data_IF_081081814014
#
_entry.id   IF_081081814014
#
_cell.length_a   1.000
_cell.length_b   1.000
_cell.length_c   1.000
_cell.angle_alpha   90.00
_cell.angle_beta   90.00
_cell.angle_gamma   90.00
#
_symmetry.space_group_name_H-M   'P 1'
#
loop_
_entity.id
_entity.type
_entity.pdbx_description
1 polymer ?
#
# COMPACT_ATOMS: atom_id res chain seq x y z
N UNK A 1 -11.31 -16.51 -22.20
CA UNK A 1 -13.01 -16.36 -22.67
C UNK A 1 -13.46 -15.48 -21.29
N UNK A 2 -13.70 -14.42 -20.99
CA UNK A 2 -14.58 -14.09 -19.93
C UNK A 2 -16.24 -14.37 -19.93
N UNK A 3 -16.55 -15.05 -18.98
CA UNK A 3 -17.91 -15.86 -18.78
C UNK A 3 -19.15 -14.78 -19.17
N UNK A 4 -20.41 -15.10 -19.72
CA UNK A 4 -21.55 -14.81 -19.43
C UNK A 4 -21.80 -13.92 -18.50
N UNK A 5 -22.09 -12.74 -18.19
CA UNK A 5 -22.89 -12.05 -17.15
C UNK A 5 -24.00 -13.04 -17.33
N UNK A 6 -24.73 -13.50 -16.39
CA UNK A 6 -25.94 -14.56 -16.39
C UNK A 6 -27.18 -13.76 -15.78
N UNK A 7 -28.03 -14.62 -16.40
CA UNK A 7 -29.73 -14.36 -16.11
C UNK A 7 -30.08 -13.69 -15.15
N UNK A 8 -29.71 -13.62 -13.95
CA UNK A 8 -30.13 -12.70 -12.22
C UNK A 8 -29.63 -11.31 -12.88
N UNK A 9 -28.37 -10.71 -13.18
CA UNK A 9 -28.07 -9.84 -13.33
C UNK A 9 -29.39 -8.58 -14.56
N UNK A 10 -29.40 -9.50 -15.94
CA UNK A 10 -30.31 -9.18 -16.47
C UNK A 10 -31.14 -8.89 -16.04
N UNK A 11 -32.06 -9.55 -15.30
CA UNK A 11 -33.90 -9.32 -14.88
C UNK A 11 -33.64 -8.08 -13.72
N UNK A 12 -32.63 -8.19 -12.89
CA UNK A 12 -32.36 -6.88 -12.11
C UNK A 12 -32.26 -5.51 -13.11
N UNK A 13 -31.04 -5.70 -13.86
CA UNK A 13 -31.93 -4.67 -14.94
C UNK A 13 -32.90 -3.92 -15.61
N UNK A 14 -33.47 -5.21 -16.10
CA UNK A 14 -34.63 -4.66 -16.74
C UNK A 14 -35.93 -4.43 -15.84
N UNK A 15 -36.13 -5.01 -14.35
CA UNK A 15 -36.58 -3.87 -13.37
C UNK A 15 -36.39 -2.90 -13.36
N UNK A 16 -34.80 -2.29 -13.18
CA UNK A 16 -34.42 -1.15 -12.70
C UNK A 16 -34.56 -0.14 -13.62
N UNK A 17 -34.53 -0.74 -14.56
CA UNK A 17 -34.35 0.10 -15.55
C UNK A 17 -35.74 0.60 -17.06
N UNK A 18 -36.70 -0.48 -16.65
CA UNK A 18 -37.86 -0.72 -17.40
C UNK A 18 -37.45 -1.07 -18.96
N UNK A 19 -35.61 -1.49 -19.45
CA UNK A 19 -35.30 -1.91 -20.49
C UNK A 19 -34.63 -3.10 -20.80
N UNK A 20 -34.57 -3.77 -21.94
CA UNK A 20 -34.08 -4.82 -22.09
C UNK A 20 -32.47 -5.07 -21.80
N UNK A 21 -31.94 -6.08 -21.24
CA UNK A 21 -30.36 -6.08 -21.51
C UNK A 21 -29.72 -5.52 -22.48
N UNK A 22 -28.58 -4.87 -22.61
CA UNK A 22 -28.09 -4.51 -23.77
C UNK A 22 -27.55 -6.16 -24.53
N UNK A 23 -27.90 -6.72 -25.53
CA UNK A 23 -27.03 -7.44 -26.30
C UNK A 23 -26.07 -6.75 -27.63
N UNK A 24 -25.61 -5.93 -27.45
CA UNK A 24 -24.88 -5.52 -28.80
C UNK A 24 -23.78 -4.79 -27.71
N UNK A 25 -22.37 -5.23 -27.24
CA UNK A 25 -21.84 -4.96 -26.48
C UNK A 25 -20.18 -3.83 -26.87
N UNK A 26 -20.73 -2.67 -27.18
CA UNK A 26 -19.53 -2.22 -27.57
C UNK A 26 -19.56 -1.27 -26.22
N UNK A 27 -18.98 -1.07 -25.19
CA UNK A 27 -18.92 -0.43 -24.05
C UNK A 27 -18.08 0.97 -24.97
N UNK A 28 -19.02 1.54 -24.77
CA UNK A 28 -18.35 3.29 -25.17
C UNK A 28 -17.87 3.62 -23.87
N UNK A 29 -16.32 3.34 -23.67
CA UNK A 29 -15.93 4.04 -22.58
C UNK A 29 -15.68 3.55 -21.13
N UNK A 30 -14.86 3.53 -20.12
CA UNK A 30 -14.73 3.03 -18.91
C UNK A 30 -16.21 3.25 -18.48
N UNK A 31 -16.63 1.91 -17.50
CA UNK A 31 -17.67 1.75 -16.50
C UNK A 31 -17.73 2.80 -15.49
N UNK A 32 -18.24 3.66 -15.16
CA UNK A 32 -18.31 4.79 -13.76
C UNK A 32 -18.07 4.69 -12.91
N UNK A 33 -18.46 3.20 -12.51
CA UNK A 33 -18.91 2.45 -11.04
C UNK A 33 -18.09 1.02 -11.17
N UNK A 34 -17.07 1.04 -12.13
CA UNK A 34 -15.98 -0.13 -11.75
C UNK A 34 -14.78 0.56 -11.74
N UNK A 35 -13.80 0.50 -10.99
CA UNK A 35 -12.81 0.75 -10.88
C UNK A 35 -11.58 -0.28 -10.89
N UNK A 36 -10.49 -0.18 -11.81
CA UNK A 36 -9.18 -0.65 -11.79
C UNK A 36 -8.35 -0.95 -10.80
N UNK A 37 -7.91 -1.79 -9.95
CA UNK A 37 -6.55 -1.67 -9.31
C UNK A 37 -5.82 -3.02 -9.44
N UNK A 38 -4.27 -2.88 -9.35
CA UNK A 38 -3.92 -3.70 -9.15
C UNK A 38 -2.62 -3.71 -7.68
N UNK A 39 -2.34 -4.95 -7.16
CA UNK A 39 -1.24 -5.08 -6.30
C UNK A 39 -0.01 -4.62 -6.35
N UNK A 40 0.69 -4.14 -5.52
CA UNK A 40 2.22 -3.73 -5.90
C UNK A 40 2.45 -3.59 -4.47
N UNK A 41 3.83 -4.87 -4.35
CA UNK A 41 4.22 -4.92 -3.22
C UNK A 41 5.74 -4.02 -2.88
N UNK A 42 6.53 -3.89 -3.68
CA UNK A 42 7.41 -3.04 -3.97
C UNK A 42 7.45 -2.08 -5.08
N UNK A 43 8.62 -1.48 -5.31
CA UNK A 43 8.90 -0.61 -6.17
C UNK A 43 9.51 -0.97 -7.58
N UNK A 44 9.85 -2.64 -7.82
CA UNK A 44 9.82 -3.61 -9.23
C UNK A 44 8.32 -3.65 -9.71
N UNK A 45 7.26 -4.29 -8.76
CA UNK A 45 6.41 -4.42 -8.72
C UNK A 45 5.22 -3.30 -9.45
N UNK A 46 5.50 -1.96 -8.78
CA UNK A 46 5.27 -0.69 -9.17
C UNK A 46 5.68 -0.10 -10.41
N UNK A 47 7.21 -0.69 -10.59
CA UNK A 47 7.14 -0.38 -12.06
C UNK A 47 6.53 -0.80 -13.16
N UNK A 48 6.22 -2.43 -12.99
CA UNK A 48 5.94 -3.53 -13.84
C UNK A 48 4.30 -3.21 -14.37
N UNK A 49 4.00 -3.13 -12.94
CA UNK A 49 2.33 -3.27 -13.02
C UNK A 49 1.58 -1.68 -13.12
N UNK A 50 2.10 -0.38 -12.51
CA UNK A 50 1.29 0.83 -12.74
C UNK A 50 1.38 1.19 -14.25
N UNK A 51 2.34 0.94 -15.02
CA UNK A 51 2.20 2.02 -16.18
C UNK A 51 0.88 0.44 -17.49
N UNK A 52 0.60 -0.38 -17.24
CA UNK A 52 -0.19 -0.99 -17.70
C UNK A 52 -1.62 -1.00 -17.25
N UNK A 53 -2.17 -0.62 -15.71
CA UNK A 53 -3.27 -0.01 -15.13
C UNK A 53 -3.70 1.39 -15.73
N UNK A 54 -2.33 2.31 -16.11
CA UNK A 54 -2.59 3.62 -16.41
C UNK A 54 -2.90 3.67 -18.04
N UNK A 55 -2.11 2.40 -18.73
CA UNK A 55 -2.82 2.58 -20.00
C UNK A 55 -4.55 1.90 -20.31
N UNK A 56 -4.82 1.49 -18.99
CA UNK A 56 -6.15 0.77 -19.65
C UNK A 56 -6.92 1.80 -19.44
N UNK A 57 -7.69 1.50 -19.77
CA UNK A 57 -9.17 2.82 -19.98
C UNK A 57 -10.28 2.81 -18.61
N UNK A 58 -10.09 3.50 -17.48
CA UNK A 58 -10.76 3.03 -16.18
C UNK A 58 -11.45 4.40 -15.82
N UNK A 59 -12.59 4.44 -14.59
CA UNK A 59 -13.16 5.85 -14.73
C UNK A 59 -12.15 5.88 -13.07
N UNK A 60 -11.69 5.15 -12.40
CA UNK A 60 -10.67 5.25 -11.12
C UNK A 60 -10.01 4.31 -11.80
N UNK A 61 -8.70 4.40 -10.76
CA UNK A 61 -7.31 3.86 -10.80
C UNK A 61 -6.59 3.90 -9.39
N UNK A 62 -6.38 2.61 -8.75
CA UNK A 62 -5.64 2.31 -7.42
C UNK A 62 -4.77 1.53 -7.25
N UNK A 63 -4.07 1.00 -6.21
CA UNK A 63 -3.12 0.21 -6.15
C UNK A 63 -3.63 -0.54 -4.43
N UNK A 64 -3.29 -1.39 -4.37
CA UNK A 64 -3.33 -1.99 -2.95
C UNK A 64 -1.73 -2.86 -2.65
N UNK A 65 -1.42 -1.38 -2.03
CA UNK A 65 0.26 -1.55 -1.67
C UNK A 65 0.18 -2.53 -0.48
N UNK A 66 -0.04 -4.08 -0.61
CA UNK A 66 -0.17 -5.30 0.27
C UNK A 66 -0.02 -6.23 0.14
N UNK A 67 0.66 -7.31 0.66
CA UNK A 67 1.86 -6.46 1.54
C UNK A 67 3.01 -5.77 0.95
N UNK A 68 3.12 -4.76 1.76
CA UNK A 68 4.19 -3.95 1.45
C UNK A 68 5.31 -3.83 1.99
N UNK A 69 6.48 -4.55 0.95
CA UNK A 69 7.36 -5.59 1.01
C UNK A 69 8.55 -4.05 0.97
N UNK A 70 8.88 -3.14 0.27
CA UNK A 70 9.74 -2.73 0.26
C UNK A 70 9.36 -1.25 -0.17
N UNK A 71 9.90 -0.17 -0.13
CA UNK A 71 10.03 1.40 -0.62
C UNK A 71 9.62 1.50 -1.82
N UNK A 72 7.99 2.28 -2.14
CA UNK A 72 7.75 2.64 -3.28
C UNK A 72 7.49 4.07 -3.77
N UNK A 73 8.20 4.39 -4.35
CA UNK A 73 8.33 5.86 -5.16
C UNK A 73 7.40 5.90 -6.15
N UNK A 74 6.21 6.62 -5.77
CA UNK A 74 4.84 6.69 -6.43
C UNK A 74 5.15 8.41 -7.15
N UNK A 75 5.97 9.34 -7.22
CA UNK A 75 5.96 10.37 -7.91
C UNK A 75 5.68 10.10 -9.74
N UNK A 76 6.27 8.95 -9.95
CA UNK A 76 6.12 8.94 -11.39
C UNK A 76 4.39 8.51 -11.72
N UNK A 77 3.40 8.85 -10.43
CA UNK A 77 2.01 8.02 -11.16
C UNK A 77 1.21 8.49 -10.56
N UNK A 78 1.36 9.68 -9.34
CA UNK A 78 0.28 10.23 -8.82
C UNK A 78 0.47 11.65 -9.26
N UNK A 79 1.34 12.25 -9.50
CA UNK A 79 1.38 13.84 -9.81
C UNK A 79 0.43 13.93 -11.56
N UNK A 80 0.15 15.20 -11.99
CA UNK A 80 -0.52 15.96 -12.77
C UNK A 80 0.77 16.07 -13.70
N UNK A 81 0.75 15.73 -14.61
CA UNK A 81 2.06 15.52 -16.14
C UNK A 81 1.18 15.60 -17.42
N UNK A 82 1.80 16.42 -18.02
CA UNK A 82 1.10 17.04 -19.08
C UNK A 82 2.15 15.77 -20.17
N UNK A 83 1.48 15.47 -21.10
CA UNK A 83 2.34 15.05 -22.66
C UNK A 83 1.89 16.34 -23.76
N UNK A 84 3.24 16.67 -24.23
CA UNK A 84 3.50 17.22 -25.52
C UNK A 84 2.20 18.72 -25.04
N UNK A 85 2.22 19.58 -23.73
CA UNK A 85 1.14 20.52 -23.48
C UNK A 85 0.18 20.92 -23.74
N UNK A 86 -0.80 19.29 -24.34
CA UNK A 86 -1.96 19.59 -25.15
C UNK A 86 -2.84 18.22 -24.17
N UNK A 87 -2.65 17.05 -23.64
CA UNK A 87 -3.45 15.75 -22.92
C UNK A 87 -2.62 15.72 -21.41
N UNK A 88 -3.33 15.54 -20.31
CA UNK A 88 -3.18 14.90 -19.04
C UNK A 88 -2.54 13.89 -18.79
N UNK A 89 -1.59 13.00 -18.66
CA UNK A 89 -1.33 11.99 -17.89
C UNK A 89 -2.63 11.07 -17.01
N UNK A 90 -2.66 9.83 -17.39
CA UNK A 90 -3.76 9.50 -16.21
C UNK A 90 -2.94 8.85 -14.89
N UNK A 91 -3.37 9.22 -13.76
CA UNK A 91 -2.70 8.89 -12.98
C UNK A 91 -3.55 8.15 -11.77
N UNK A 92 -2.91 7.42 -10.90
CA UNK A 92 -3.65 6.68 -9.71
C UNK A 92 -4.47 8.11 -8.69
N UNK A 93 -5.65 7.18 -8.34
CA UNK A 93 -6.95 7.77 -8.17
C UNK A 93 -7.06 7.48 -6.39
N UNK A 94 -6.30 6.33 -5.84
CA UNK A 94 -6.22 6.30 -4.50
C UNK A 94 -4.79 4.98 -4.51
N UNK A 95 -4.73 4.87 -3.43
CA UNK A 95 -3.72 4.39 -2.66
C UNK A 95 -4.07 3.58 -1.35
N UNK A 96 -3.76 2.36 -1.53
CA UNK A 96 -4.36 1.29 -0.25
C UNK A 96 -2.64 1.13 0.43
N UNK A 97 -3.10 0.78 1.75
CA UNK A 97 -1.54 0.36 2.25
C UNK A 97 -1.54 -0.42 3.30
N UNK A 98 -1.43 -1.58 3.20
CA UNK A 98 -1.08 -2.29 4.71
C UNK A 98 0.17 -3.71 4.93
N UNK A 99 0.19 -4.02 5.83
CA UNK A 99 0.95 -5.01 6.36
C UNK A 99 0.54 -6.38 6.18
N UNK A 100 1.34 -7.73 6.14
CA UNK A 100 1.02 -8.83 6.00
C UNK A 100 0.32 -9.49 7.01
N UNK A 101 -0.52 -10.69 7.04
CA UNK A 101 -1.40 -11.42 8.49
C UNK A 101 -0.82 -12.93 8.09
N UNK A 102 -0.90 -13.50 9.12
CA UNK A 102 -0.63 -14.77 9.14
C UNK A 102 0.44 -15.36 10.17
N UNK A 103 1.15 -16.72 10.27
CA UNK A 103 1.52 -17.31 11.36
C UNK A 103 3.23 -16.95 10.61
N UNK A 104 2.99 -16.60 9.33
CA UNK A 104 4.49 -15.76 8.49
C UNK A 104 4.87 -14.66 8.14
N UNK A 105 3.80 -13.71 8.77
CA UNK A 105 4.04 -12.35 7.98
C UNK A 105 5.13 -11.93 8.30
N UNK A 106 5.59 -11.41 6.54
CA UNK A 106 6.93 -10.33 7.02
C UNK A 106 6.00 -9.12 7.58
N UNK A 107 7.16 -8.77 8.35
CA UNK A 107 7.52 -7.04 9.05
C UNK A 107 7.04 -6.08 7.35
N UNK A 108 6.58 -5.07 7.99
CA UNK A 108 6.61 -4.07 7.14
C UNK A 108 7.43 -2.65 7.66
N UNK A 109 8.32 -2.03 7.15
CA UNK A 109 9.18 -0.90 7.77
C UNK A 109 8.11 0.25 8.06
N UNK A 110 7.89 0.92 8.88
CA UNK A 110 7.04 2.31 9.26
C UNK A 110 7.31 3.25 8.30
N UNK A 111 8.77 3.55 8.42
CA UNK A 111 8.78 4.53 6.91
C UNK A 111 8.28 4.34 5.93
N UNK A 112 7.93 3.22 5.23
CA UNK A 112 7.77 2.62 3.77
C UNK A 112 6.27 3.33 4.04
N UNK A 113 5.34 3.02 4.97
CA UNK A 113 4.07 3.12 4.84
C UNK A 113 3.59 4.95 5.14
N UNK A 114 4.64 5.47 5.84
CA UNK A 114 4.61 6.47 6.22
C UNK A 114 4.89 7.59 4.83
N UNK A 115 6.21 7.07 4.23
CA UNK A 115 6.60 7.33 2.77
C UNK A 115 5.22 7.95 1.30
N UNK A 116 4.77 6.47 1.93
CA UNK A 116 3.51 6.58 0.99
C UNK A 116 2.20 7.37 1.02
N UNK A 117 2.00 7.24 2.30
CA UNK A 117 1.65 8.53 3.24
C UNK A 117 1.52 9.92 2.27
N UNK A 118 2.89 10.47 2.44
CA UNK A 118 3.53 12.05 2.53
C UNK A 118 3.24 12.17 1.16
N UNK A 119 3.56 11.39 0.68
CA UNK A 119 3.68 11.15 -1.25
C UNK A 119 1.66 11.38 -1.63
N UNK A 120 1.41 10.85 -1.53
CA UNK A 120 -0.10 11.12 -1.38
C UNK A 120 -0.78 11.84 -1.08
N UNK A 121 -0.59 12.65 0.39
CA UNK A 121 -0.71 13.55 0.63
C UNK A 121 -0.73 15.15 -0.20
N UNK A 122 0.89 14.78 -0.55
CA UNK A 122 1.32 16.03 -1.32
C UNK A 122 0.88 16.10 -2.08
N UNK A 123 0.38 14.58 -3.08
CA UNK A 123 -0.25 14.70 -4.27
C UNK A 123 -2.18 15.06 -4.35
N UNK A 124 -2.46 15.20 -2.98
CA UNK A 124 -3.92 15.00 -3.01
C UNK A 124 -4.13 13.84 -3.63
N UNK A 125 -4.08 12.69 -3.44
CA UNK A 125 -4.39 10.85 -4.40
C UNK A 125 -4.97 11.10 -2.59
N UNK A 126 -6.57 10.38 -2.50
CA UNK A 126 -6.76 10.08 -1.20
C UNK A 126 -5.94 8.65 -1.08
N UNK A 127 -5.81 8.51 0.79
CA UNK A 127 -4.71 7.59 1.06
C UNK A 127 -5.47 6.98 1.98
N UNK A 128 -5.33 5.19 2.03
CA UNK A 128 -6.19 4.40 3.20
C UNK A 128 -4.46 3.51 3.64
N UNK A 129 -4.62 3.77 4.79
CA UNK A 129 -3.97 2.82 5.44
C UNK A 129 -4.99 1.35 6.55
N UNK A 130 -5.09 0.48 6.43
CA UNK A 130 -5.39 -0.31 5.90
C UNK A 130 -5.16 -1.21 7.36
N UNK A 131 -4.15 -1.72 7.72
CA UNK A 131 -3.57 -2.32 9.16
C UNK A 131 -1.85 -2.50 9.10
N UNK A 132 -1.12 -2.58 10.16
CA UNK A 132 -0.07 -2.88 10.07
C UNK A 132 0.82 -4.38 9.85
N UNK A 133 -0.56 -5.15 9.97
CA UNK A 133 -0.74 -7.12 9.32
C UNK A 133 -0.11 -7.21 11.18
N UNK A 134 0.88 -8.70 11.10
CA UNK A 134 1.22 -8.98 12.32
C UNK A 134 1.81 -8.40 13.41
N UNK A 135 2.76 -7.24 12.54
CA UNK A 135 4.19 -6.47 13.81
C UNK A 135 3.68 -5.30 13.16
N UNK A 136 4.50 -4.39 14.40
CA UNK A 136 3.82 -3.03 14.26
C UNK A 136 5.34 -2.36 15.28
N UNK A 137 5.38 -1.13 15.42
CA UNK A 137 6.57 -0.30 15.70
C UNK A 137 6.02 -0.03 17.36
N UNK A 138 7.27 -0.32 17.93
CA UNK A 138 7.05 -0.02 19.71
C UNK A 138 7.51 1.48 19.42
N UNK A 139 6.26 2.26 20.13
CA UNK A 139 6.52 3.92 20.20
C UNK A 139 7.40 3.85 21.64
N UNK A 140 8.43 3.81 21.40
CA UNK A 140 9.74 4.11 22.89
C UNK A 140 9.55 5.86 22.98
N UNK A 141 8.67 6.30 22.80
CA UNK A 141 8.74 7.93 22.64
C UNK A 141 10.15 8.50 22.16
N UNK A 142 11.32 7.96 21.26
CA UNK A 142 12.22 7.91 20.74
C UNK A 142 12.19 8.11 19.33
N UNK A 143 11.72 9.13 18.10
CA UNK A 143 11.47 8.84 17.08
C UNK A 143 12.83 8.55 16.06
N UNK A 144 13.46 7.67 16.54
CA UNK A 144 15.22 7.59 16.23
C UNK A 144 15.17 5.75 15.61
N UNK A 145 15.54 5.57 14.71
CA UNK A 145 16.26 4.62 14.24
C UNK A 145 17.14 3.83 15.22
N UNK A 146 16.95 2.74 15.45
CA UNK A 146 17.93 1.96 16.33
C UNK A 146 19.42 1.83 15.83
N UNK A 147 20.28 2.46 15.69
CA UNK A 147 21.42 2.02 15.37
C UNK A 147 22.33 0.78 15.72
N UNK A 148 22.59 0.19 15.08
CA UNK A 148 23.69 -1.00 15.46
C UNK A 148 24.86 -0.61 15.67
N UNK A 149 25.03 -0.77 17.09
CA UNK A 149 26.33 -0.31 18.01
C UNK A 149 26.89 -1.49 18.75
N UNK A 150 27.68 -2.47 18.46
CA UNK A 150 28.16 -3.89 19.01
C UNK A 150 28.88 -2.97 20.22
N UNK A 151 28.65 -3.60 21.35
CA UNK A 151 29.35 -3.76 22.46
C UNK A 151 28.76 -2.32 23.54
N UNK A 152 27.74 -1.97 22.75
CA UNK A 152 27.11 -1.10 23.21
C UNK A 152 25.91 -1.37 24.35
N UNK A 153 25.65 -1.70 25.90
CA UNK A 153 24.93 -1.85 26.68
C UNK A 153 23.84 -1.35 26.68
N UNK A 154 23.94 -0.04 25.91
CA UNK A 154 22.20 0.92 26.51
C UNK A 154 21.89 0.11 24.79
N UNK A 155 22.37 0.05 23.66
CA UNK A 155 21.45 -0.27 22.70
C UNK A 155 20.84 -1.98 22.59
N UNK A 156 21.93 -2.87 23.40
CA UNK A 156 20.88 -3.98 23.86
C UNK A 156 20.20 -4.34 24.85
N UNK A 157 19.72 -2.94 25.40
CA UNK A 157 18.83 -3.00 26.77
C UNK A 157 17.85 -2.29 25.78
N UNK A 158 17.62 -2.03 24.79
CA UNK A 158 16.42 -1.01 24.31
C UNK A 158 16.32 -2.40 23.22
N UNK A 159 17.20 -3.15 22.44
CA UNK A 159 17.18 -4.15 21.63
C UNK A 159 16.19 -5.77 22.35
N UNK A 160 16.01 -5.51 22.97
CA UNK A 160 15.35 -7.12 24.03
C UNK A 160 13.27 -6.39 24.49
N UNK A 161 13.45 -5.57 23.97
CA UNK A 161 12.26 -5.33 23.70
C UNK A 161 11.44 -5.19 22.56
N UNK A 162 12.26 -6.15 21.52
CA UNK A 162 12.04 -5.87 19.95
C UNK A 162 12.05 -7.86 19.58
N UNK A 163 10.91 -8.11 19.51
CA UNK A 163 10.98 -9.45 18.76
C UNK A 163 11.33 -9.11 17.11
N UNK A 164 11.91 -7.99 16.61
CA UNK A 164 12.87 -8.38 15.50
C UNK A 164 12.90 -6.58 14.80
N UNK A 165 13.94 -6.33 13.91
CA UNK A 165 14.27 -5.06 13.51
C UNK A 165 14.28 -5.33 12.15
N UNK A 166 13.93 -4.48 11.12
CA UNK A 166 14.03 -4.34 9.60
C UNK A 166 14.49 -2.96 9.53
N UNK A 167 15.57 -2.62 8.81
CA UNK A 167 16.05 -1.77 7.75
C UNK A 167 15.84 -1.06 6.80
N UNK A 168 15.86 -0.03 6.32
CA UNK A 168 15.25 0.89 5.27
C UNK A 168 15.11 0.14 3.91
N UNK A 169 15.95 -0.76 3.37
CA UNK A 169 16.64 -1.62 1.93
C UNK A 169 15.53 -3.12 2.67
N UNK A 170 15.10 -3.57 3.57
CA UNK A 170 13.99 -4.21 3.70
C UNK A 170 15.20 -5.52 4.75
N UNK A 171 16.20 -5.43 5.03
CA UNK A 171 16.54 -6.69 5.77
C UNK A 171 16.13 -6.76 6.63
N UNK A 172 15.68 -7.90 7.35
CA UNK A 172 15.57 -8.33 9.15
C UNK A 172 16.10 -9.02 9.43
N UNK A 173 16.15 -9.28 10.93
CA UNK A 173 16.67 -9.70 11.56
C UNK A 173 15.74 -9.95 12.83
N UNK A 174 16.01 -10.70 13.49
CA UNK A 174 15.22 -11.21 14.78
C UNK A 174 16.21 -11.33 15.97
N UNK A 175 17.46 -11.23 15.49
CA UNK A 175 18.82 -11.06 16.70
C UNK A 175 19.28 -9.83 16.48
N UNK A 176 19.57 -9.16 17.13
CA UNK A 176 20.69 -7.74 17.01
C UNK A 176 21.99 -8.14 16.69
N UNK A 177 22.37 -8.93 17.31
CA UNK A 177 23.90 -9.58 16.87
C UNK A 177 23.84 -9.92 15.13
N UNK A 178 23.04 -10.00 14.75
CA UNK A 178 22.54 -10.31 12.97
C UNK A 178 22.88 -8.88 11.95
N UNK A 179 22.65 -7.57 12.89
CA UNK A 179 22.48 -6.54 12.48
C UNK A 179 24.08 -5.69 11.87
N UNK A 180 23.73 -5.25 11.02
CA UNK A 180 24.76 -4.57 10.16
C UNK A 180 25.33 -2.95 11.35
N UNK A 181 26.92 -3.17 11.42
CA UNK A 181 27.26 -1.40 12.08
C UNK A 181 27.00 -0.81 10.89
N UNK A 182 26.52 0.31 11.86
CA UNK A 182 25.96 1.66 11.04
C UNK A 182 24.84 1.71 10.00
N UNK A 183 24.34 0.48 10.16
CA UNK A 183 22.68 0.61 9.14
C UNK A 183 21.56 1.24 10.50
N UNK A 184 21.21 2.00 10.19
CA UNK A 184 19.79 2.02 10.83
C UNK A 184 18.70 0.86 11.05
N UNK A 185 18.21 0.53 11.78
CA UNK A 185 16.96 -0.26 11.92
C UNK A 185 15.80 0.29 12.65
N UNK A 186 14.42 -0.12 12.67
CA UNK A 186 13.22 -0.01 13.38
C UNK A 186 13.34 -1.18 13.89
N UNK A 187 12.66 -0.91 15.11
CA UNK A 187 12.96 -2.08 16.26
C UNK A 187 11.01 -2.43 15.71
N UNK A 188 10.46 -3.55 16.02
CA UNK A 188 9.33 -4.32 15.89
C UNK A 188 9.11 -5.15 16.60
N UNK A 189 7.47 -5.35 16.90
CA UNK A 189 7.05 -6.30 17.88
C UNK A 189 5.98 -7.08 17.31
N UNK A 190 5.76 -8.36 17.49
CA UNK A 190 4.54 -9.39 16.79
C UNK A 190 3.93 -9.23 17.65
N UNK A 191 2.82 -7.97 18.06
CA UNK A 191 1.29 -8.24 18.65
C UNK A 191 0.21 -9.09 17.97
N UNK A 192 0.55 -9.49 16.80
CA UNK A 192 -0.62 -10.11 15.96
C UNK A 192 -1.92 -9.22 15.54
N UNK A 193 -2.08 -9.55 14.37
CA UNK A 193 -3.25 -8.54 13.26
C UNK A 193 -4.31 -7.59 14.35
N UNK A 194 -4.62 -8.29 15.37
CA UNK A 194 -5.69 -7.19 15.78
C UNK A 194 -5.25 -6.45 16.73
N UNK A 195 -3.84 -6.53 17.41
CA UNK A 195 -3.57 -5.89 18.28
C UNK A 195 -2.34 -4.73 17.20
N UNK A 196 -1.75 -5.00 16.45
CA UNK A 196 -1.11 -3.96 15.51
C UNK A 196 -2.57 -3.05 14.71
N UNK A 197 -2.97 -3.39 14.69
CA UNK A 197 -4.83 -2.72 13.98
C UNK A 197 -4.11 -1.51 13.06
N UNK A 198 -4.76 -0.50 13.02
CA UNK A 198 -4.55 0.35 11.82
C UNK A 198 -4.68 2.11 11.86
N UNK A 199 -3.79 2.48 13.08
CA UNK A 199 -3.57 3.44 13.51
C UNK A 199 -2.09 3.68 12.71
N UNK A 200 -2.07 4.68 11.88
CA UNK A 200 -0.24 5.29 11.55
C UNK A 200 -0.44 6.36 12.24
N UNK A 201 0.55 6.70 12.82
CA UNK A 201 0.83 7.87 13.75
C UNK A 201 -0.40 8.67 14.91
N UNK A 202 -0.84 7.55 15.43
CA UNK A 202 -1.87 7.92 16.82
C UNK A 202 -3.30 8.45 15.87
N UNK A 203 -3.38 8.19 14.45
CA UNK A 203 -4.78 8.35 13.57
C UNK A 203 -4.86 7.20 12.73
N UNK A 204 -6.44 7.09 12.43
CA UNK A 204 -7.26 6.42 11.29
C UNK A 204 -6.70 6.81 9.71
N UNK A 205 -6.56 6.34 9.05
CA UNK A 205 -5.92 6.90 6.81
C UNK A 205 -7.35 6.29 6.14
N UNK A 206 -8.42 6.73 6.32
CA UNK A 206 -9.63 6.13 5.73
C UNK A 206 -9.68 7.30 4.35
N UNK A 207 -9.03 7.79 3.72
CA UNK A 207 -9.28 8.24 2.49
C UNK A 207 -9.62 7.14 1.25
N UNK A 208 -11.04 7.82 0.48
CA UNK A 208 -11.28 7.17 -0.51
C UNK A 208 -11.82 8.33 -1.70
N UNK A 209 -11.63 7.93 -3.42
CA UNK A 209 -12.28 8.54 -4.02
C UNK A 209 -13.39 8.99 -4.26
N UNK A 210 -13.76 10.26 -4.47
CA UNK A 210 -14.82 10.78 -4.44
C UNK A 210 -15.39 10.64 -6.24
#
# INVERSE_FOLDING_TARGET
RWGFIDGRARQIYAERYRAPFPTGKVLLGPLPNVWLGVSVEDDATACTRIPFLLDTPAAKRWISAEPLLGFIDLEPYIQHRYLDHVATMPRLDWVVVGGESGPNARPMHPDWARGLRDQCVAAGVPFLFKQWGEWTEIDTGLPQPLLAHFGDPEFYDAAVEHDGFLSLDGHFVDNPDLMNDDVPYRGLVRVGKKAAGRLLDGRTWDGVPS
#
